data_IF_264203901743
#
_entry.id   IF_264203901743
#
_cell.length_a   1.000
_cell.length_b   1.000
_cell.length_c   1.000
_cell.angle_alpha   90.00
_cell.angle_beta   90.00
_cell.angle_gamma   90.00
#
_symmetry.space_group_name_H-M   'P 1'
#
loop_
_entity.id
_entity.type
_entity.pdbx_description
1 polymer ?
#
# COMPACT_ATOMS: atom_id res chain seq x y z
N UNK A 1 6.66 10.03 -8.91
CA UNK A 1 5.07 9.18 -9.24
C UNK A 1 3.97 9.76 -10.62
N UNK A 2 3.80 10.84 -10.19
CA UNK A 2 3.14 11.14 -11.74
C UNK A 2 3.95 11.15 -13.33
N UNK A 3 5.09 11.33 -13.53
CA UNK A 3 5.74 11.24 -14.81
C UNK A 3 5.06 9.98 -15.42
N UNK A 4 5.89 9.10 -14.55
CA UNK A 4 5.80 7.44 -14.59
C UNK A 4 4.49 6.95 -14.48
N UNK A 5 3.49 7.26 -13.89
CA UNK A 5 2.16 6.89 -14.08
C UNK A 5 1.52 7.41 -15.73
N UNK A 6 1.90 8.82 -15.79
CA UNK A 6 1.46 9.02 -17.14
C UNK A 6 2.35 8.47 -18.32
N UNK A 7 3.70 7.85 -18.29
CA UNK A 7 3.78 6.89 -19.21
C UNK A 7 3.46 5.44 -19.22
N UNK A 8 3.44 4.89 -18.27
CA UNK A 8 2.88 3.63 -18.04
C UNK A 8 1.31 3.62 -18.58
N UNK A 9 0.63 4.78 -18.52
CA UNK A 9 -0.46 4.62 -18.68
C UNK A 9 -0.83 5.23 -20.60
N UNK A 10 0.19 5.92 -20.57
CA UNK A 10 0.55 6.04 -22.70
C UNK A 10 0.58 4.55 -23.41
N UNK A 11 1.66 3.99 -22.45
CA UNK A 11 1.89 2.53 -23.28
C UNK A 11 0.69 1.83 -23.02
N UNK A 12 -0.40 1.70 -21.90
CA UNK A 12 -1.41 0.66 -21.80
C UNK A 12 -2.50 1.70 -22.54
N UNK A 13 -2.63 0.49 -23.84
CA UNK A 13 -3.65 0.81 -24.57
C UNK A 13 -5.03 0.40 -23.57
N UNK A 14 -5.44 0.23 -22.52
CA UNK A 14 -6.58 -0.40 -21.89
C UNK A 14 -7.07 1.01 -20.84
N UNK A 15 -6.83 1.93 -21.08
CA UNK A 15 -7.10 2.94 -20.34
C UNK A 15 -6.10 3.99 -19.19
N UNK A 16 -6.58 4.97 -18.57
CA UNK A 16 -6.02 5.46 -17.31
C UNK A 16 -6.52 4.79 -16.28
N UNK A 17 -5.47 3.79 -15.61
CA UNK A 17 -5.72 3.21 -14.53
C UNK A 17 -4.55 3.60 -13.50
N UNK A 18 -5.22 3.42 -11.96
CA UNK A 18 -4.69 3.98 -11.05
C UNK A 18 -3.08 2.38 -10.35
N UNK A 19 -2.46 3.03 -11.08
CA UNK A 19 -0.72 2.25 -11.32
C UNK A 19 -0.31 2.15 -9.94
N UNK A 20 -0.43 3.64 -9.14
CA UNK A 20 0.04 3.20 -7.46
C UNK A 20 -0.35 3.19 -6.37
N UNK A 21 -0.47 2.82 -5.20
CA UNK A 21 -0.85 2.71 -3.86
C UNK A 21 -0.77 4.49 -3.81
N UNK A 22 -1.87 5.17 -3.18
CA UNK A 22 -1.93 6.93 -2.66
C UNK A 22 -0.28 7.23 -1.61
N UNK A 23 -0.31 5.96 -0.74
CA UNK A 23 0.74 6.01 0.10
C UNK A 23 2.03 5.28 -0.28
N UNK A 24 3.30 5.83 0.44
CA UNK A 24 4.38 5.20 -0.19
C UNK A 24 5.25 5.12 1.82
N UNK A 25 5.94 3.87 1.46
CA UNK A 25 6.65 3.38 2.68
C UNK A 25 8.26 4.09 1.88
N UNK A 26 9.13 4.66 3.04
CA UNK A 26 10.38 5.17 2.74
C UNK A 26 11.12 4.68 3.79
N UNK A 27 12.13 4.05 4.04
CA UNK A 27 13.16 3.75 4.53
C UNK A 27 14.53 3.25 4.42
N UNK A 28 15.42 3.88 5.38
CA UNK A 28 17.34 3.78 4.89
C UNK A 28 17.64 2.20 4.98
N UNK A 29 18.08 1.86 3.97
CA UNK A 29 19.00 0.73 4.52
C UNK A 29 20.19 1.03 4.90
N UNK A 30 20.74 0.74 6.47
CA UNK A 30 21.76 0.61 6.76
C UNK A 30 22.41 -0.14 7.95
N UNK A 31 21.73 -1.66 7.61
CA UNK A 31 22.36 -2.95 7.87
C UNK A 31 21.75 -4.56 6.99
N UNK A 32 22.24 -5.42 7.27
CA UNK A 32 21.84 -6.39 6.24
C UNK A 32 20.70 -7.04 6.84
N UNK A 33 20.19 -6.91 7.98
CA UNK A 33 18.90 -7.01 8.52
C UNK A 33 17.43 -6.03 7.48
N UNK A 34 18.14 -4.80 7.80
CA UNK A 34 17.03 -4.25 7.45
C UNK A 34 16.82 -4.53 5.84
N UNK A 35 17.49 -4.83 5.27
CA UNK A 35 17.57 -5.29 3.83
C UNK A 35 16.70 -6.70 3.81
N UNK A 36 17.16 -7.51 4.30
CA UNK A 36 16.37 -8.64 4.57
C UNK A 36 14.97 -8.86 4.91
N UNK A 37 14.58 -8.24 5.46
CA UNK A 37 13.15 -7.40 6.38
C UNK A 37 12.08 -6.73 5.31
N UNK A 38 13.15 -6.29 4.41
CA UNK A 38 12.47 -5.51 3.24
C UNK A 38 12.21 -6.22 2.13
N UNK A 39 12.97 -6.96 1.48
CA UNK A 39 12.98 -7.97 0.63
C UNK A 39 11.97 -9.22 1.03
N UNK A 40 11.81 -9.52 2.43
CA UNK A 40 10.50 -10.59 2.70
C UNK A 40 9.37 -9.39 2.67
N UNK A 41 9.27 -8.28 2.87
CA UNK A 41 8.25 -7.38 3.43
C UNK A 41 7.60 -7.63 1.39
N UNK A 42 8.55 -7.14 0.41
CA UNK A 42 8.13 -7.04 -1.31
C UNK A 42 7.96 -8.19 -1.09
N UNK A 43 8.39 -9.59 -1.24
CA UNK A 43 7.55 -10.88 -1.41
C UNK A 43 6.01 -11.29 -0.93
N UNK A 44 5.76 -10.81 0.43
CA UNK A 44 5.02 -11.17 1.13
C UNK A 44 3.83 -10.28 1.03
N UNK A 45 4.08 -9.25 0.66
CA UNK A 45 3.23 -7.84 1.15
C UNK A 45 1.41 -8.22 0.03
N UNK A 46 1.63 -8.90 -1.08
CA UNK A 46 0.38 -9.17 -2.06
C UNK A 46 -0.09 -9.77 -1.41
N UNK A 47 0.06 -10.67 -0.22
CA UNK A 47 -0.85 -11.69 0.24
C UNK A 47 -1.34 -11.22 2.08
N UNK A 48 -0.29 -10.12 2.39
CA UNK A 48 -0.75 -9.83 3.45
C UNK A 48 -1.30 -8.90 3.55
N UNK A 49 -1.40 -8.01 2.46
CA UNK A 49 -1.88 -6.52 2.60
C UNK A 49 -3.47 -6.11 2.49
N UNK A 50 -4.43 -7.21 2.84
CA UNK A 50 -5.77 -6.94 2.96
C UNK A 50 -5.55 -6.73 4.44
N UNK A 51 -4.44 -7.48 5.52
CA UNK A 51 -4.58 -7.05 7.48
C UNK A 51 -3.56 -5.92 7.55
N UNK A 52 -2.61 -5.47 6.11
CA UNK A 52 -1.88 -4.70 6.81
C UNK A 52 -2.68 -3.25 7.22
N UNK A 53 -1.89 -2.68 8.30
CA UNK A 53 -2.00 -1.83 9.30
C UNK A 53 -2.37 -0.39 8.10
N UNK A 54 -1.69 -0.17 7.48
CA UNK A 54 -1.49 0.72 6.42
C UNK A 54 -2.53 0.99 5.17
N UNK A 55 -3.38 -0.30 5.26
CA UNK A 55 -3.99 -0.46 4.13
C UNK A 55 -5.36 0.60 4.83
N UNK A 56 -5.61 1.25 3.42
CA UNK A 56 -6.76 2.05 3.84
C UNK A 56 -8.09 1.72 4.10
N UNK A 57 -8.13 0.83 3.83
CA UNK A 57 -9.50 -0.42 3.39
C UNK A 57 -9.20 -0.84 5.10
N UNK A 58 -8.65 -1.67 5.62
CA UNK A 58 -8.49 -2.06 7.23
C UNK A 58 -8.59 -0.62 8.31
N UNK A 59 -8.25 0.46 7.53
CA UNK A 59 -8.66 1.81 8.81
C UNK A 59 -9.79 1.93 8.63
N UNK A 60 -10.07 2.21 7.53
CA UNK A 60 -11.88 2.33 7.16
C UNK A 60 -12.60 1.74 7.83
N UNK A 61 -12.79 0.75 7.85
CA UNK A 61 -12.96 -0.72 8.36
C UNK A 61 -12.87 -0.84 9.97
N UNK A 62 -11.81 -0.71 10.31
CA UNK A 62 -12.04 -0.44 11.78
C UNK A 62 -12.51 0.92 12.56
N UNK A 63 -12.44 2.11 11.51
CA UNK A 63 -13.32 2.92 12.01
C UNK A 63 -14.62 2.86 12.49
N UNK A 64 -14.92 1.91 11.32
CA UNK A 64 -16.55 2.34 10.69
C UNK A 64 -16.85 1.14 12.19
N UNK A 65 -16.28 0.02 12.06
CA UNK A 65 -16.42 -0.33 13.09
C UNK A 65 -16.99 0.07 14.87
N UNK A 66 -15.64 0.87 15.44
CA UNK A 66 -15.31 1.56 15.98
C UNK A 66 -16.53 2.01 16.51
N UNK A 67 -17.46 3.32 15.55
CA UNK A 67 -18.59 4.17 15.50
C UNK A 67 -20.06 3.23 15.37
N UNK A 68 -19.64 1.41 15.28
CA UNK A 68 -20.80 0.92 15.52
C UNK A 68 -21.18 0.56 16.90
N UNK A 69 -19.85 0.77 17.36
CA UNK A 69 -19.98 0.31 19.01
C UNK A 69 -19.94 1.35 19.96
N UNK A 70 -20.01 2.59 19.84
CA UNK A 70 -19.68 3.43 20.49
C UNK A 70 -21.16 4.46 20.34
N UNK A 71 -21.86 4.10 20.61
CA UNK A 71 -23.36 4.96 20.67
C UNK A 71 -23.56 4.90 22.14
N UNK A 72 -24.16 5.79 22.70
CA UNK A 72 -24.75 5.74 24.09
C UNK A 72 -26.05 4.68 23.89
#
# INVERSE_FOLDING_TARGET
KYNSTKQINTLKNNGINKIWQRNFYDHVIGNDKSLQNIREYIVNNPATWENDEHNLIYQNSQKNRIYFFTEP
#
